data_IF_567846039458
#
_entry.id   IF_567846039458
#
_cell.length_a   1.000
_cell.length_b   1.000
_cell.length_c   1.000
_cell.angle_alpha   90.00
_cell.angle_beta   90.00
_cell.angle_gamma   90.00
#
_symmetry.space_group_name_H-M   'P 1'
#
loop_
_entity.id
_entity.type
_entity.pdbx_description
1 polymer ?
#
# COMPACT_ATOMS: atom_id res chain seq x y z
N UNK A 1 -42.02 -9.12 7.80
CA UNK A 1 -41.17 -9.85 8.50
C UNK A 1 -40.80 -9.23 9.59
N UNK A 2 -40.70 -9.64 11.04
CA UNK A 2 -40.18 -8.68 12.06
C UNK A 2 -38.56 -8.45 12.09
N UNK A 3 -38.63 -6.95 12.38
CA UNK A 3 -37.24 -6.47 12.35
C UNK A 3 -35.92 -7.20 12.97
N UNK A 4 -36.34 -7.70 13.85
CA UNK A 4 -35.73 -8.42 14.97
C UNK A 4 -34.71 -9.95 14.00
N UNK A 5 -35.58 -10.34 12.90
CA UNK A 5 -35.18 -11.75 12.39
C UNK A 5 -33.93 -11.27 11.57
N UNK A 6 -34.03 -10.23 11.20
CA UNK A 6 -32.97 -9.24 9.85
C UNK A 6 -31.56 -9.21 11.00
N UNK A 7 -32.15 -9.08 12.32
CA UNK A 7 -30.71 -8.90 13.23
C UNK A 7 -30.04 -10.50 13.76
N UNK A 8 -31.06 -11.23 13.30
CA UNK A 8 -30.51 -12.80 13.57
C UNK A 8 -29.33 -13.23 12.31
N UNK A 9 -29.34 -12.95 11.34
CA UNK A 9 -28.90 -12.82 10.20
C UNK A 9 -27.40 -13.24 10.50
N UNK A 10 -26.39 -14.25 9.61
CA UNK A 10 -25.66 -14.53 10.22
C UNK A 10 -24.45 -13.56 9.77
N UNK A 11 -24.60 -12.70 9.12
CA UNK A 11 -23.93 -11.06 8.27
C UNK A 11 -23.84 -10.20 9.63
N UNK A 12 -24.59 -10.24 10.34
CA UNK A 12 -24.98 -9.14 11.53
C UNK A 12 -23.94 -9.95 12.63
N UNK A 13 -23.67 -11.41 12.44
CA UNK A 13 -22.95 -11.91 13.68
C UNK A 13 -21.23 -11.72 13.83
N UNK A 14 -20.60 -10.98 12.54
CA UNK A 14 -19.29 -10.41 12.97
C UNK A 14 -19.23 -9.31 12.60
N UNK A 15 -20.49 -8.03 12.63
CA UNK A 15 -20.24 -6.70 12.43
C UNK A 15 -19.51 -5.89 12.71
N UNK A 16 -19.01 -6.18 14.49
CA UNK A 16 -18.18 -5.61 14.98
C UNK A 16 -16.61 -6.28 14.86
N UNK A 17 -16.54 -7.55 14.22
CA UNK A 17 -15.15 -7.94 13.83
C UNK A 17 -15.09 -7.29 12.54
N UNK A 18 -15.70 -7.14 11.46
CA UNK A 18 -15.48 -6.44 10.42
C UNK A 18 -14.79 -4.93 10.81
N UNK A 19 -15.83 -3.96 11.53
CA UNK A 19 -15.73 -2.76 12.41
C UNK A 19 -13.81 -2.47 12.38
N UNK A 20 -14.18 -3.36 13.35
CA UNK A 20 -12.52 -3.38 13.96
C UNK A 20 -11.58 -3.37 12.90
N UNK A 21 -11.77 -5.06 12.37
CA UNK A 21 -10.87 -5.03 11.39
C UNK A 21 -10.76 -3.69 10.49
N UNK A 22 -11.28 -3.15 9.77
CA UNK A 22 -11.71 -2.21 8.70
C UNK A 22 -11.00 -0.80 9.65
N UNK A 23 -11.04 -0.43 10.74
CA UNK A 23 -10.65 0.69 11.72
C UNK A 23 -9.19 0.02 11.75
N UNK A 24 -8.69 -1.06 12.14
CA UNK A 24 -7.34 -1.26 12.14
C UNK A 24 -6.07 -1.25 10.94
N UNK A 25 -7.03 -1.53 9.67
CA UNK A 25 -6.22 -1.45 8.85
C UNK A 25 -6.04 -0.34 8.18
N UNK A 26 -7.02 0.66 8.47
CA UNK A 26 -7.61 1.99 7.80
C UNK A 26 -6.51 3.07 8.69
N UNK A 27 -6.78 3.18 9.75
CA UNK A 27 -5.87 3.27 10.73
C UNK A 27 -4.07 2.95 10.71
N UNK A 28 -4.17 2.24 10.46
CA UNK A 28 -2.48 1.67 9.92
C UNK A 28 -2.08 2.15 8.81
N UNK A 29 -2.83 1.96 7.82
CA UNK A 29 -2.56 2.78 6.43
C UNK A 29 -2.48 4.30 6.53
N UNK A 30 -3.20 4.89 7.50
CA UNK A 30 -3.24 6.54 7.73
C UNK A 30 -1.78 6.74 8.28
N UNK A 31 -1.28 6.04 9.84
CA UNK A 31 -0.25 6.29 10.23
C UNK A 31 0.91 6.08 9.26
N UNK A 32 1.16 4.78 8.56
CA UNK A 32 2.49 4.74 8.07
C UNK A 32 2.15 5.58 6.76
N UNK A 33 1.03 6.32 6.13
CA UNK A 33 1.30 7.39 5.12
C UNK A 33 1.52 8.40 5.38
N UNK A 34 1.30 8.83 6.57
CA UNK A 34 1.52 10.11 7.54
C UNK A 34 3.27 9.69 7.57
N UNK A 35 3.66 9.06 8.26
CA UNK A 35 5.22 8.80 8.56
C UNK A 35 5.96 9.08 7.14
N UNK A 36 5.40 8.54 6.55
CA UNK A 36 5.95 8.24 4.98
C UNK A 36 6.54 9.85 4.26
N UNK A 37 4.95 10.55 3.84
CA UNK A 37 5.28 12.08 3.65
C UNK A 37 5.95 12.85 4.41
N UNK A 38 6.53 12.42 6.13
CA UNK A 38 7.03 13.36 7.11
C UNK A 38 8.76 12.75 6.90
N UNK A 39 8.64 11.83 6.73
CA UNK A 39 10.01 11.13 6.28
C UNK A 39 10.71 11.85 4.88
N UNK A 40 10.09 11.24 3.81
CA UNK A 40 10.35 11.68 2.61
C UNK A 40 10.30 13.75 2.52
N UNK A 41 9.31 14.15 2.83
CA UNK A 41 8.77 15.23 2.39
C UNK A 41 8.39 15.44 1.68
N UNK A 42 7.20 14.80 0.89
CA UNK A 42 6.81 14.74 -0.43
C UNK A 42 5.49 14.22 -0.09
N UNK A 43 4.33 14.73 -0.91
CA UNK A 43 3.33 14.26 -1.03
C UNK A 43 2.68 12.76 -1.06
N UNK A 44 2.15 12.59 -0.25
CA UNK A 44 1.81 10.57 -0.43
C UNK A 44 1.76 9.86 -2.02
N UNK A 45 0.78 11.04 -2.47
CA UNK A 45 -0.19 10.23 -3.51
C UNK A 45 1.27 10.23 -4.57
N UNK A 46 2.01 11.37 -4.47
CA UNK A 46 3.08 11.18 -5.49
C UNK A 46 4.43 10.32 -5.07
N UNK A 47 4.64 10.40 -3.93
CA UNK A 47 5.58 9.02 -3.20
C UNK A 47 4.71 7.76 -3.96
N UNK A 48 3.79 7.30 -3.72
CA UNK A 48 3.39 6.11 -4.29
C UNK A 48 3.66 5.48 -5.56
N UNK A 49 2.76 7.00 -6.65
CA UNK A 49 3.42 6.78 -7.73
C UNK A 49 4.22 6.53 -8.40
N UNK A 50 5.50 7.67 -8.03
CA UNK A 50 7.01 7.36 -7.98
C UNK A 50 7.33 6.25 -8.23
N UNK A 51 7.05 5.79 -6.74
CA UNK A 51 7.64 4.39 -6.08
C UNK A 51 7.15 3.18 -6.83
N UNK A 52 5.68 3.28 -7.18
CA UNK A 52 5.09 2.37 -8.08
C UNK A 52 5.80 2.01 -9.30
N UNK A 53 6.33 3.14 -9.98
CA UNK A 53 6.60 2.86 -11.25
C UNK A 53 8.39 2.08 -11.40
N UNK A 54 8.88 2.01 -10.26
CA UNK A 54 10.20 1.22 -10.26
C UNK A 54 9.98 0.16 -10.26
N UNK A 55 10.03 -0.73 -11.16
CA UNK A 55 9.53 -2.14 -11.33
C UNK A 55 10.71 -2.85 -12.52
N UNK A 56 11.46 -4.06 -11.80
CA UNK A 56 12.27 -5.00 -12.53
C UNK A 56 10.79 -5.47 -13.48
N UNK A 57 11.28 -6.03 -14.91
CA UNK A 57 10.59 -6.50 -16.30
C UNK A 57 11.35 -7.94 -16.00
N UNK A 58 10.39 -9.25 -16.13
CA UNK A 58 10.80 -10.68 -17.02
C UNK A 58 10.75 -10.35 -18.73
N UNK A 59 11.61 -10.49 -19.44
CA UNK A 59 10.32 -10.63 -20.63
C UNK A 59 11.00 -11.73 -21.49
N UNK A 60 9.91 -12.21 -22.22
CA UNK A 60 10.33 -13.43 -22.92
C UNK A 60 10.57 -13.18 -24.35
N UNK A 61 11.77 -13.60 -24.81
CA UNK A 61 12.31 -13.30 -26.38
C UNK A 61 13.02 -14.59 -26.67
N UNK A 62 12.39 -15.21 -27.86
CA UNK A 62 13.18 -15.95 -28.58
C UNK A 62 13.10 -17.14 -27.27
N UNK A 63 12.19 -17.90 -26.54
CA UNK A 63 12.29 -19.06 -25.40
C UNK A 63 12.88 -18.33 -24.26
N UNK A 64 13.58 -17.49 -24.52
CA UNK A 64 14.64 -16.67 -23.26
C UNK A 64 13.85 -16.00 -22.50
N UNK A 65 14.08 -16.28 -21.34
CA UNK A 65 13.86 -15.32 -20.02
C UNK A 65 14.50 -14.04 -19.83
N UNK A 66 14.56 -13.18 -20.09
CA UNK A 66 15.41 -11.80 -19.62
C UNK A 66 15.06 -11.12 -18.58
N UNK A 67 16.00 -10.69 -17.51
CA UNK A 67 15.43 -9.90 -16.47
C UNK A 67 16.14 -8.49 -16.94
N UNK A 68 15.04 -7.72 -17.16
CA UNK A 68 15.27 -6.22 -16.41
C UNK A 68 15.80 -5.83 -15.20
N UNK A 69 16.41 -5.04 -14.44
CA UNK A 69 16.85 -4.23 -13.08
C UNK A 69 15.77 -3.07 -13.15
N UNK A 70 15.23 -2.71 -12.47
CA UNK A 70 14.04 -1.31 -12.05
C UNK A 70 15.31 -0.40 -12.06
N UNK A 71 14.55 0.70 -12.83
CA UNK A 71 15.47 1.88 -13.46
C UNK A 71 14.82 2.79 -12.25
N UNK A 72 15.62 3.31 -11.10
CA UNK A 72 15.32 4.42 -10.49
C UNK A 72 15.78 6.17 -11.37
N UNK A 73 14.40 6.69 -11.80
CA UNK A 73 14.36 8.27 -11.86
C UNK A 73 15.37 9.21 -11.34
N UNK A 74 16.17 9.99 -11.72
CA UNK A 74 16.91 11.11 -11.19
C UNK A 74 16.03 11.74 -10.17
N UNK A 75 16.93 12.29 -9.27
CA UNK A 75 16.12 12.97 -7.73
C UNK A 75 15.36 12.05 -7.03
N UNK A 76 15.14 10.64 -7.51
CA UNK A 76 14.19 10.02 -6.31
C UNK A 76 15.67 9.33 -5.51
N UNK A 77 16.29 8.95 -5.82
CA UNK A 77 18.11 8.41 -4.79
C UNK A 77 17.55 9.14 -3.37
N UNK A 78 17.06 10.17 -3.45
CA UNK A 78 17.51 10.90 -1.84
C UNK A 78 16.11 10.78 -1.18
N UNK A 79 14.92 10.56 -1.71
CA UNK A 79 13.60 9.96 -1.53
C UNK A 79 13.67 8.35 -1.07
N UNK A 80 14.53 7.43 -2.16
CA UNK A 80 15.07 6.73 -1.01
C UNK A 80 15.78 6.09 -0.40
N UNK A 81 16.81 7.16 -0.32
CA UNK A 81 18.10 7.29 1.25
C UNK A 81 16.92 7.77 2.45
N UNK A 82 16.13 8.86 2.21
CA UNK A 82 15.33 9.18 3.46
C UNK A 82 14.46 7.89 3.87
N UNK A 83 13.91 7.11 3.29
CA UNK A 83 12.83 6.00 3.25
C UNK A 83 14.14 4.77 3.41
N UNK A 84 15.15 4.66 3.91
CA UNK A 84 16.22 3.62 4.13
C UNK A 84 16.53 3.91 5.29
N UNK A 85 16.55 5.10 5.37
CA UNK A 85 16.90 5.57 7.25
C UNK A 85 15.99 5.75 8.22
N UNK A 86 14.78 5.48 7.53
CA UNK A 86 13.56 5.43 8.60
C UNK A 86 14.08 4.24 9.58
N UNK A 87 14.28 4.43 11.21
CA UNK A 87 14.25 3.63 11.96
C UNK A 87 14.15 2.32 11.37
#
# INVERSE_FOLDING_TARGET
MTKSDLRARPIFHREKDSIDAHLTVVFAALAIGRHLQELSGVPLKRLITDLKAIRSAKVLINGQVLTFAAQVPEGLEEVLTKLRGGY
#
